data_IF_792701394498
#
_entry.id   IF_792701394498
#
_cell.length_a   1.000
_cell.length_b   1.000
_cell.length_c   1.000
_cell.angle_alpha   90.00
_cell.angle_beta   90.00
_cell.angle_gamma   90.00
#
_symmetry.space_group_name_H-M   'P 1'
#
loop_
_entity.id
_entity.type
_entity.pdbx_description
1 polymer ?
#
# COMPACT_ATOMS: atom_id res chain seq x y z
N UNK A 1 -4.99 -18.25 -0.02
CA UNK A 1 -4.94 -17.10 -1.06
C UNK A 1 -4.74 -15.76 -0.62
N UNK A 2 -4.67 -15.55 1.10
CA UNK A 2 -4.25 -14.81 1.87
C UNK A 2 -2.87 -14.42 1.62
N UNK A 3 -1.68 -15.41 1.09
CA UNK A 3 -0.20 -16.02 1.78
C UNK A 3 0.38 -14.79 0.57
N UNK A 4 -0.13 -14.92 -0.70
CA UNK A 4 0.28 -13.93 -2.20
C UNK A 4 0.50 -12.50 -1.74
N UNK A 5 -0.67 -11.70 -1.38
CA UNK A 5 -0.93 -10.52 -1.31
C UNK A 5 -1.03 -10.38 0.13
N UNK A 6 -0.31 -11.07 1.12
CA UNK A 6 0.62 -10.65 2.70
C UNK A 6 1.92 -10.32 1.78
N UNK A 7 2.42 -11.23 1.18
CA UNK A 7 4.15 -11.19 0.56
C UNK A 7 3.86 -9.87 -0.47
N UNK A 8 3.02 -9.46 -1.24
CA UNK A 8 3.47 -8.66 -1.91
C UNK A 8 2.81 -6.55 -0.92
N UNK A 9 2.66 -6.83 0.36
CA UNK A 9 2.42 -5.49 0.94
C UNK A 9 3.80 -5.89 2.10
N UNK A 10 4.26 -7.28 2.22
CA UNK A 10 5.63 -6.81 2.62
C UNK A 10 6.53 -6.53 1.94
N UNK A 11 6.96 -6.93 0.74
CA UNK A 11 7.65 -6.50 -0.82
C UNK A 11 7.34 -4.94 -0.36
N UNK A 12 6.76 -4.42 -0.83
CA UNK A 12 5.84 -3.00 -0.39
C UNK A 12 6.46 -2.22 0.70
N UNK A 13 6.42 -2.21 1.55
CA UNK A 13 6.66 -1.85 2.76
C UNK A 13 8.09 -1.82 2.99
N UNK A 14 8.73 -3.06 2.37
CA UNK A 14 10.23 -3.14 2.59
C UNK A 14 10.77 -1.82 1.16
N UNK A 15 10.38 -1.84 0.27
CA UNK A 15 10.36 -0.91 -0.76
C UNK A 15 10.58 0.57 -0.40
N UNK A 16 9.53 0.72 0.36
CA UNK A 16 9.29 2.06 0.71
C UNK A 16 10.01 3.03 1.33
N UNK A 17 10.82 3.04 1.62
CA UNK A 17 12.25 3.06 2.29
C UNK A 17 13.30 3.89 1.09
N UNK A 18 13.44 3.08 0.29
CA UNK A 18 13.81 3.03 -1.16
C UNK A 18 13.24 4.61 -2.21
N UNK A 19 12.15 4.01 -2.25
CA UNK A 19 11.12 4.80 -3.26
C UNK A 19 11.24 6.09 -2.39
N UNK A 20 10.99 6.85 -0.95
CA UNK A 20 11.08 8.19 -0.07
C UNK A 20 12.55 8.63 -0.35
N UNK A 21 13.47 7.60 -0.64
CA UNK A 21 15.00 8.27 -0.96
C UNK A 21 14.97 9.14 -2.31
N UNK A 22 13.72 8.85 -3.00
CA UNK A 22 13.53 9.64 -4.22
C UNK A 22 14.88 8.95 -5.42
N UNK A 23 14.98 7.42 -5.47
CA UNK A 23 15.80 7.03 -6.47
C UNK A 23 15.16 6.53 -7.60
N UNK A 24 15.55 6.92 -8.57
CA UNK A 24 14.66 7.18 -9.85
C UNK A 24 14.56 4.64 -9.58
N UNK A 25 13.63 4.54 -10.57
CA UNK A 25 13.36 2.81 -10.80
C UNK A 25 14.57 2.10 -10.95
N UNK A 26 15.56 2.60 -11.50
CA UNK A 26 17.03 1.78 -11.88
C UNK A 26 17.69 1.73 -10.40
N UNK A 27 17.70 2.38 -9.52
CA UNK A 27 18.17 2.43 -8.28
C UNK A 27 17.91 1.47 -7.48
N UNK A 28 16.75 1.13 -7.45
CA UNK A 28 16.23 0.15 -6.54
C UNK A 28 16.55 -1.27 -6.77
N UNK A 29 17.16 -1.11 -5.27
CA UNK A 29 18.07 -2.64 -4.95
C UNK A 29 17.15 -3.98 -4.96
N UNK A 30 16.61 -4.58 -5.46
CA UNK A 30 15.69 -5.70 -5.29
C UNK A 30 16.65 -7.12 -4.66
N UNK A 31 18.04 -7.39 -5.06
CA UNK A 31 18.26 -8.30 -4.45
C UNK A 31 18.64 -8.35 -2.94
N UNK A 32 18.23 -7.38 -2.16
CA UNK A 32 17.69 -7.89 -0.69
C UNK A 32 16.72 -8.57 -0.93
N UNK A 33 15.18 -8.22 -1.72
CA UNK A 33 14.31 -8.85 -1.31
C UNK A 33 14.35 -10.15 -1.73
N UNK A 34 15.36 -10.29 -2.91
CA UNK A 34 15.33 -11.61 -3.80
C UNK A 34 16.21 -13.10 -2.73
N UNK A 35 16.97 -12.04 -1.72
CA UNK A 35 17.30 -12.90 -0.60
C UNK A 35 16.84 -13.32 0.74
N UNK A 36 15.69 -12.23 0.63
CA UNK A 36 15.24 -12.76 1.89
C UNK A 36 13.51 -13.97 1.46
N UNK A 37 13.79 -14.26 -0.07
CA UNK A 37 13.14 -15.20 -0.51
C UNK A 37 11.95 -14.98 -1.32
N UNK A 38 11.97 -13.74 -1.45
CA UNK A 38 10.98 -13.22 -2.68
C UNK A 38 11.52 -13.74 -4.69
N UNK A 39 10.81 -14.07 -4.70
CA UNK A 39 10.58 -14.35 -6.55
C UNK A 39 10.76 -13.04 -7.37
N UNK A 40 11.37 -13.05 -8.21
CA UNK A 40 11.33 -11.87 -9.40
C UNK A 40 9.86 -11.77 -9.87
N UNK A 41 8.91 -12.67 -9.88
CA UNK A 41 7.71 -12.47 -10.12
C UNK A 41 6.64 -11.51 -9.33
N UNK A 42 7.01 -11.83 -7.36
CA UNK A 42 6.83 -11.65 -6.81
C UNK A 42 6.72 -9.68 -6.86
N UNK A 43 7.94 -9.45 -6.83
CA UNK A 43 8.87 -8.04 -6.87
C UNK A 43 8.09 -7.65 -8.20
N UNK A 44 8.21 -8.13 -9.17
CA UNK A 44 7.45 -7.61 -10.26
C UNK A 44 6.18 -6.93 -9.97
N UNK A 45 5.22 -7.99 -9.88
CA UNK A 45 4.14 -7.55 -9.53
C UNK A 45 3.66 -6.51 -8.59
N UNK A 46 4.59 -6.71 -7.36
CA UNK A 46 4.73 -5.69 -6.07
C UNK A 46 4.92 -4.22 -7.34
N UNK A 47 5.84 -4.35 -7.94
CA UNK A 47 5.73 -2.65 -8.67
C UNK A 47 5.27 -2.74 -9.73
N UNK A 48 4.53 -3.36 -10.61
CA UNK A 48 3.26 -3.22 -10.93
C UNK A 48 2.05 -2.67 -10.33
N UNK A 49 1.85 -3.08 -9.00
CA UNK A 49 0.81 -2.50 -8.29
C UNK A 49 0.82 -1.23 -7.94
N UNK A 50 2.12 -0.71 -7.46
CA UNK A 50 3.08 0.75 -7.25
C UNK A 50 2.60 1.42 -7.85
N UNK A 51 2.73 1.00 -9.30
CA UNK A 51 2.83 1.95 -10.83
C UNK A 51 1.75 2.52 -10.65
N UNK A 52 0.63 1.07 -10.75
CA UNK A 52 -0.71 1.28 -10.86
C UNK A 52 -1.66 2.30 -9.71
N UNK A 53 -1.49 2.03 -8.46
CA UNK A 53 -1.57 3.33 -7.64
C UNK A 53 -1.42 4.70 -7.57
N UNK A 54 -0.09 4.52 -7.84
CA UNK A 54 0.74 5.78 -7.61
C UNK A 54 1.75 6.42 -8.62
N UNK A 55 1.12 6.26 -10.48
CA UNK A 55 2.02 6.11 -11.40
C UNK A 55 3.12 7.76 -11.09
N UNK A 56 2.91 8.85 -10.56
CA UNK A 56 3.99 9.53 -10.57
C UNK A 56 5.46 9.40 -9.31
N UNK A 57 5.45 7.86 -8.44
CA UNK A 57 6.33 7.74 -7.71
C UNK A 57 7.50 7.57 -8.59
N UNK A 58 8.06 7.51 -9.50
CA UNK A 58 9.30 7.53 -10.27
C UNK A 58 9.61 8.47 -11.33
N UNK A 59 8.56 9.83 -11.29
CA UNK A 59 8.73 10.74 -12.14
C UNK A 59 9.62 11.43 -11.72
N UNK A 60 10.44 12.38 -12.25
CA UNK A 60 11.19 13.23 -11.40
C UNK A 60 10.54 14.30 -11.28
N UNK A 61 10.46 14.98 -9.72
CA UNK A 61 10.06 16.13 -9.03
C UNK A 61 10.31 16.73 -9.71
N UNK A 62 9.47 17.79 -10.61
CA UNK A 62 9.65 19.23 -11.19
C UNK A 62 9.31 20.50 -10.21
N UNK A 63 8.58 20.34 -9.45
CA UNK A 63 8.16 21.41 -8.33
C UNK A 63 7.52 20.40 -7.05
N UNK A 64 8.64 20.70 -6.04
CA UNK A 64 8.01 20.53 -4.64
C UNK A 64 6.61 21.23 -3.80
N UNK A 65 6.40 22.02 -5.16
CA UNK A 65 4.81 22.65 -4.48
C UNK A 65 3.88 22.35 -4.53
N UNK A 66 3.81 21.44 -6.01
CA UNK A 66 2.49 20.61 -6.01
C UNK A 66 2.54 18.89 -5.74
N UNK A 67 3.40 18.84 -4.75
CA UNK A 67 3.30 17.66 -4.07
C UNK A 67 3.02 17.70 -2.79
N UNK A 68 2.75 19.01 -1.98
CA UNK A 68 1.81 19.08 -0.52
C UNK A 68 0.49 18.31 -0.99
N UNK A 69 0.82 16.87 -0.92
CA UNK A 69 -0.27 15.83 -0.79
C UNK A 69 -1.00 16.19 0.58
N UNK A 70 -1.63 17.28 1.27
CA UNK A 70 -2.36 17.30 2.11
C UNK A 70 -3.09 16.06 2.80
N UNK A 71 -2.14 15.23 2.91
CA UNK A 71 -2.21 13.84 3.55
C UNK A 71 -2.42 14.43 5.10
N UNK A 72 -4.24 14.11 5.67
CA UNK A 72 -4.76 14.58 6.84
C UNK A 72 -3.87 13.65 7.74
N UNK A 73 -3.70 14.74 9.16
CA UNK A 73 -2.94 14.79 10.50
C UNK A 73 -3.78 13.46 10.82
N UNK A 74 -3.78 12.36 11.56
CA UNK A 74 -4.16 11.18 12.38
C UNK A 74 -4.11 12.00 13.63
N UNK A 75 -5.21 11.88 14.30
CA UNK A 75 -6.06 11.97 15.75
C UNK A 75 -4.99 11.20 16.57
N UNK A 76 -4.71 11.95 17.84
CA UNK A 76 -4.05 10.79 18.98
C UNK A 76 -5.12 9.53 18.91
N UNK A 77 -6.38 9.70 19.04
CA UNK A 77 -7.41 8.41 18.82
C UNK A 77 -7.10 7.46 17.89
N UNK A 78 -7.13 7.99 16.84
CA UNK A 78 -6.94 6.96 15.83
C UNK A 78 -5.56 6.00 15.52
N UNK A 79 -4.29 7.38 16.24
CA UNK A 79 -2.73 5.95 15.90
C UNK A 79 -2.78 5.28 17.09
N UNK A 80 -3.31 5.71 18.65
CA UNK A 80 -3.82 4.55 19.12
C UNK A 80 -4.88 3.72 19.22
N UNK A 81 -5.25 3.41 17.92
CA UNK A 81 -5.65 2.32 17.36
C UNK A 81 -4.77 1.09 16.96
N UNK A 82 -3.69 1.45 16.63
CA UNK A 82 -2.66 0.57 16.04
C UNK A 82 -1.48 0.67 17.24
N UNK A 83 -0.62 -0.37 17.28
CA UNK A 83 0.40 -0.95 17.31
C UNK A 83 1.44 0.08 16.77
N UNK A 84 2.79 0.77 17.68
CA UNK A 84 3.63 1.79 17.05
C UNK A 84 4.30 1.08 15.43
N UNK A 85 4.60 -0.55 15.50
CA UNK A 85 5.00 -1.19 14.47
C UNK A 85 3.92 -1.10 13.38
N UNK A 86 2.88 -0.93 13.47
CA UNK A 86 1.53 -1.30 12.42
C UNK A 86 1.81 0.39 11.89
N UNK A 87 1.57 1.67 12.82
CA UNK A 87 1.37 1.96 12.54
C UNK A 87 2.40 3.01 11.70
N UNK A 88 3.75 2.47 11.96
CA UNK A 88 4.84 2.85 11.14
C UNK A 88 4.16 2.64 9.68
N UNK A 89 3.89 1.24 9.32
CA UNK A 89 3.31 0.63 8.19
C UNK A 89 2.49 1.21 7.43
N UNK A 90 1.17 1.86 7.97
CA UNK A 90 0.13 2.73 7.40
C UNK A 90 0.86 3.88 7.19
N UNK A 91 1.60 4.57 8.02
CA UNK A 91 2.61 5.95 7.23
C UNK A 91 3.59 5.11 6.15
N UNK A 92 4.10 4.16 6.33
CA UNK A 92 4.37 3.86 4.66
C UNK A 92 3.79 3.82 3.64
N UNK A 93 3.10 2.77 3.60
CA UNK A 93 2.36 3.17 3.02
C UNK A 93 1.43 3.63 1.86
N UNK A 94 1.16 4.69 3.18
CA UNK A 94 0.11 6.00 3.03
C UNK A 94 1.05 7.04 2.16
N UNK A 95 1.76 6.92 2.19
CA UNK A 95 3.31 8.12 1.87
C UNK A 95 3.62 7.47 0.21
N UNK A 96 3.55 6.07 0.00
CA UNK A 96 4.10 5.95 -1.00
C UNK A 96 3.29 5.83 -2.19
N UNK A 97 1.59 6.07 -1.86
CA UNK A 97 0.46 5.80 -2.22
C UNK A 97 -0.30 4.60 -2.58
N UNK A 98 -0.01 3.38 -1.51
CA UNK A 98 -0.38 2.23 -2.14
C UNK A 98 -2.15 2.43 -1.06
N UNK A 99 -2.07 2.80 -0.31
CA UNK A 99 -3.18 3.18 0.65
C UNK A 99 -4.35 4.93 0.22
N UNK A 100 -4.99 5.01 -0.09
CA UNK A 100 -5.68 6.28 -0.36
C UNK A 100 -6.18 7.03 0.68
N UNK A 101 -7.04 7.93 1.36
CA UNK A 101 -7.46 8.68 2.37
C UNK A 101 -8.48 7.94 2.85
N UNK A 102 -9.59 7.70 1.46
CA UNK A 102 -10.73 6.86 1.75
C UNK A 102 -10.72 5.40 2.47
N UNK A 103 -9.37 4.97 1.86
CA UNK A 103 -8.98 3.39 2.06
C UNK A 103 -8.44 3.40 3.39
N UNK A 104 -8.06 4.24 3.97
CA UNK A 104 -6.87 4.60 5.27
C UNK A 104 -8.28 4.75 6.11
N UNK A 105 -9.38 5.83 5.97
CA UNK A 105 -10.66 5.71 6.84
C UNK A 105 -11.01 4.57 6.58
N UNK A 106 -11.78 3.85 6.11
CA UNK A 106 -12.02 2.44 5.98
C UNK A 106 -11.28 1.45 7.30
N UNK A 107 -10.19 1.65 6.96
CA UNK A 107 -9.34 0.81 7.71
C UNK A 107 -9.16 1.35 9.68
N UNK A 108 -9.69 2.31 9.37
CA UNK A 108 -9.52 3.08 11.40
C UNK A 108 -11.03 2.89 11.59
N UNK A 109 -11.93 2.89 10.75
CA UNK A 109 -13.51 3.03 11.04
C UNK A 109 -13.45 1.20 11.51
N UNK A 110 -12.94 0.21 10.55
CA UNK A 110 -12.98 -1.07 10.96
C UNK A 110 -12.46 -1.53 12.10
N UNK A 111 -10.91 -0.53 12.50
CA UNK A 111 -10.55 -0.83 13.49
C UNK A 111 -10.75 -0.50 14.78
N UNK A 112 -11.30 0.44 15.02
CA UNK A 112 -12.20 0.95 16.11
C UNK A 112 -13.79 0.16 16.60
N UNK A 113 -14.14 -0.47 15.55
CA UNK A 113 -15.16 -1.24 15.44
C UNK A 113 -14.42 -2.88 16.06
N UNK A 114 -13.56 -3.23 15.18
CA UNK A 114 -13.67 -4.76 15.54
C UNK A 114 -12.33 -5.27 16.47
N UNK A 115 -11.44 -4.21 16.35
CA UNK A 115 -10.15 -4.57 17.40
C UNK A 115 -11.00 -3.88 18.68
N UNK A 116 -10.43 -5.21 19.99
CA UNK A 116 -11.03 -4.24 21.20
C UNK A 116 -9.47 -3.91 21.78
N UNK A 117 -8.28 -4.75 21.59
CA UNK A 117 -6.96 -4.20 21.41
C UNK A 117 -6.24 -3.34 20.19
N UNK A 118 -5.36 -2.92 20.39
CA UNK A 118 -4.31 -2.53 18.89
C UNK A 118 -4.09 -3.34 17.94
N UNK A 119 -4.75 -2.49 16.64
CA UNK A 119 -4.14 -3.39 15.72
C UNK A 119 -2.62 -3.55 15.52
N UNK A 120 -2.16 -4.86 15.20
CA UNK A 120 -1.29 -5.62 15.18
C UNK A 120 -0.23 -5.32 13.73
N UNK A 121 1.17 -4.75 13.51
CA UNK A 121 0.88 -4.95 12.36
C UNK A 121 0.90 -6.48 10.96
N UNK A 122 0.59 -7.79 11.72
CA UNK A 122 0.24 -8.22 10.85
C UNK A 122 -1.23 -8.28 10.82
N UNK A 123 -2.15 -8.40 11.82
CA UNK A 123 -3.53 -7.54 11.50
C UNK A 123 -3.89 -6.70 10.46
N UNK A 124 -3.00 -5.47 10.60
CA UNK A 124 -3.02 -4.40 9.96
C UNK A 124 -2.96 -4.50 8.06
N UNK A 125 -1.67 -5.48 8.37
CA UNK A 125 -1.26 -6.28 6.55
C UNK A 125 -1.95 -6.81 6.14
N UNK A 126 -2.78 -7.95 6.92
CA UNK A 126 -3.69 -8.45 6.23
C UNK A 126 -5.18 -7.63 5.84
N UNK A 127 -5.30 -6.51 6.58
CA UNK A 127 -6.99 -5.65 6.12
C UNK A 127 -5.94 -5.38 4.74
N UNK A 128 -5.01 -4.10 4.21
CA UNK A 128 -4.50 -4.04 3.25
C UNK A 128 -4.36 -4.70 2.21
N UNK A 129 -3.89 -6.53 2.13
CA UNK A 129 -3.75 -7.00 1.49
C UNK A 129 -5.43 -7.82 1.07
N UNK A 130 -6.33 -7.51 1.63
CA UNK A 130 -8.07 -7.23 1.61
C UNK A 130 -8.32 -6.38 0.60
N UNK A 131 -7.63 -5.03 1.13
CA UNK A 131 -8.31 -3.78 0.28
C UNK A 131 -7.28 -3.90 -1.14
N UNK A 132 -6.48 -4.59 -1.13
CA UNK A 132 -5.22 -4.82 -2.59
C UNK A 132 -5.98 -5.64 -3.49
N UNK A 133 -6.60 -6.71 -2.94
CA UNK A 133 -7.54 -7.78 -3.73
C UNK A 133 -8.52 -7.38 -4.09
N UNK A 134 -9.39 -6.54 -4.16
CA UNK A 134 -11.04 -6.40 -3.74
C UNK A 134 -10.78 -4.98 -4.94
N UNK A 135 -9.67 -4.50 -5.43
CA UNK A 135 -9.55 -3.60 -6.65
C UNK A 135 -8.79 -4.18 -7.37
N UNK A 136 -7.71 -5.00 -7.21
CA UNK A 136 -7.26 -5.87 -8.63
C UNK A 136 -8.37 -7.23 -8.97
N UNK A 137 -9.42 -6.59 -9.41
CA UNK A 137 -10.32 -7.57 -9.80
C UNK A 137 -9.74 -8.16 -10.97
N UNK A 138 -8.79 -9.58 -11.29
CA UNK A 138 -8.55 -9.73 -12.13
C UNK A 138 -9.76 -10.63 -12.59
N UNK A 139 -10.22 -10.45 -13.77
CA UNK A 139 -11.32 -12.18 -14.06
C UNK A 139 -10.28 -12.50 -14.52
N UNK A 140 -10.63 -13.85 -13.91
CA UNK A 140 -9.86 -14.62 -14.42
C UNK A 140 -10.17 -15.51 -15.34
N UNK A 141 -11.67 -15.24 -16.01
CA UNK A 141 -11.84 -15.78 -17.61
C UNK A 141 -10.92 -15.07 -18.75
N UNK A 142 -11.22 -14.15 -18.34
CA UNK A 142 -10.41 -13.15 -19.74
C UNK A 142 -8.69 -12.34 -19.22
N UNK A 143 -8.96 -12.72 -17.89
CA UNK A 143 -7.32 -12.12 -17.89
C UNK A 143 -6.95 -10.25 -17.60
N UNK A 144 -8.26 -10.04 -17.86
CA UNK A 144 -8.35 -8.51 -18.02
C UNK A 144 -8.16 -8.12 -16.75
N UNK A 145 -7.76 -6.78 -16.11
CA UNK A 145 -7.80 -6.01 -15.09
C UNK A 145 -8.96 -5.36 -15.19
N UNK A 146 -10.14 -5.65 -14.38
CA UNK A 146 -11.12 -4.30 -13.77
C UNK A 146 -10.82 -3.51 -12.44
N UNK A 147 -10.52 -2.24 -13.26
CA UNK A 147 -10.00 -1.29 -11.93
C UNK A 147 -11.09 -0.76 -11.84
N UNK A 148 -12.11 -1.00 -11.34
CA UNK A 148 -13.54 -0.48 -9.97
C UNK A 148 -12.65 0.75 -9.16
N UNK A 149 -12.89 1.72 -9.83
CA UNK A 149 -12.88 2.85 -9.43
C UNK A 149 -14.42 2.80 -8.76
N UNK A 150 -14.12 3.41 -7.14
CA UNK A 150 -15.33 3.70 -6.53
C UNK A 150 -16.28 4.81 -6.97
N UNK A 151 -15.62 5.99 -8.37
CA UNK A 151 -16.64 6.82 -9.65
C UNK A 151 -17.48 5.52 -10.36
N UNK A 152 -16.91 4.54 -10.58
CA UNK A 152 -17.54 3.80 -11.88
C UNK A 152 -18.71 2.83 -10.66
N UNK A 153 -19.18 2.82 -9.68
CA UNK A 153 -20.23 2.19 -8.97
C UNK A 153 -21.21 3.70 -9.02
N UNK A 154 -21.14 4.55 -9.84
CA UNK A 154 -22.22 5.65 -9.00
C UNK A 154 -23.59 5.72 -10.49
N UNK A 155 -23.80 4.93 -10.84
CA UNK A 155 -24.22 4.08 -12.33
C UNK A 155 -25.46 3.14 -12.35
#
# INVERSE_FOLDING_TARGET
MSKNSNRTVDILIELAPQLLQRKGPHSINTSGLETSGYSKLEISYALSLLLDRNPKIFKKRINRKDETNFLRILQKEEKNLFTKEAFQDVMWLRTIGIIDEDELNDIIERASIYFFDKVSRQEFRQMVSYILEQDDGIDLETGARYHLRKNDQIH
#
